data_IF_672740836171
#
_entry.id   IF_672740836171
#
_cell.length_a   1.000
_cell.length_b   1.000
_cell.length_c   1.000
_cell.angle_alpha   90.00
_cell.angle_beta   90.00
_cell.angle_gamma   90.00
#
_symmetry.space_group_name_H-M   'P 1'
#
loop_
_entity.id
_entity.type
_entity.pdbx_description
1 polymer ?
#
# COMPACT_ATOMS: atom_id res chain seq x y z
N UNK A 1 30.39 19.76 4.88
CA UNK A 1 30.44 18.59 4.38
C UNK A 1 30.30 17.67 5.85
N UNK A 2 29.49 16.52 5.73
CA UNK A 2 29.28 15.96 6.99
C UNK A 2 30.49 14.58 6.96
N UNK A 3 30.48 14.54 7.51
CA UNK A 3 31.08 12.94 8.13
C UNK A 3 30.46 11.41 8.25
N UNK A 4 30.39 10.71 7.63
CA UNK A 4 29.61 9.36 7.60
C UNK A 4 30.85 8.33 8.02
N UNK A 5 29.70 7.11 8.63
CA UNK A 5 30.82 5.84 8.73
C UNK A 5 29.57 4.52 8.42
N UNK A 6 30.18 4.11 7.67
CA UNK A 6 29.23 2.97 7.10
C UNK A 6 29.83 1.52 8.03
N UNK A 7 28.95 0.87 8.49
CA UNK A 7 29.17 -0.26 8.93
C UNK A 7 28.93 -1.48 8.04
N UNK A 8 29.10 -2.45 7.35
CA UNK A 8 28.67 -2.67 6.36
C UNK A 8 29.39 -4.43 5.88
N UNK A 9 29.41 -5.28 6.28
CA UNK A 9 29.89 -6.97 5.93
C UNK A 9 30.39 -7.31 4.57
N UNK A 10 29.41 -6.85 3.15
CA UNK A 10 29.05 -6.85 2.43
C UNK A 10 30.13 -5.92 1.49
N UNK A 11 31.93 -6.31 1.02
CA UNK A 11 32.36 -5.37 0.25
C UNK A 11 32.31 -5.30 -0.92
N UNK A 12 31.09 -5.85 -1.76
CA UNK A 12 30.88 -4.88 -2.91
C UNK A 12 29.90 -3.72 -2.60
N UNK A 13 28.75 -4.09 -1.91
CA UNK A 13 28.09 -3.40 -1.57
C UNK A 13 28.59 -1.98 -0.61
N UNK A 14 28.75 -2.19 0.45
CA UNK A 14 29.65 -1.57 0.85
C UNK A 14 30.70 -0.58 -0.41
N UNK A 15 31.96 -0.94 -0.87
CA UNK A 15 32.62 -0.23 -2.08
C UNK A 15 31.62 1.10 -2.89
N UNK A 16 30.28 0.33 -3.35
CA UNK A 16 29.40 1.05 -4.27
C UNK A 16 28.52 2.63 -3.27
N UNK A 17 28.39 1.93 -1.89
CA UNK A 17 27.94 2.88 -0.86
C UNK A 17 29.08 4.08 -0.89
N UNK A 18 30.76 3.78 -0.27
CA UNK A 18 31.32 4.35 -0.57
C UNK A 18 31.49 5.57 -1.52
N UNK A 19 31.53 4.93 -2.65
CA UNK A 19 31.91 5.50 -4.23
C UNK A 19 30.70 6.75 -4.47
N UNK A 20 29.26 5.92 -3.89
CA UNK A 20 27.61 7.05 -4.55
C UNK A 20 28.41 8.09 -3.75
N UNK A 21 28.48 7.93 -1.92
CA UNK A 21 28.60 9.18 -0.69
C UNK A 21 29.49 10.16 -0.81
N UNK A 22 31.21 9.40 -1.57
CA UNK A 22 31.74 10.57 -2.08
C UNK A 22 31.95 11.75 -3.04
N UNK A 23 31.00 10.63 -4.35
CA UNK A 23 30.32 11.55 -5.13
C UNK A 23 29.85 12.41 -4.40
N UNK A 24 29.09 12.52 -3.92
CA UNK A 24 27.80 13.77 -3.33
C UNK A 24 28.64 14.80 -2.01
N UNK A 25 29.71 14.46 -1.74
CA UNK A 25 30.37 15.07 -0.88
C UNK A 25 30.93 14.86 0.43
N UNK A 26 30.39 13.96 0.82
CA UNK A 26 30.13 13.52 2.13
C UNK A 26 32.08 12.78 2.30
N UNK A 27 32.30 13.23 3.86
CA UNK A 27 33.40 12.48 4.00
C UNK A 27 33.31 10.74 4.85
N UNK A 28 33.71 9.78 4.05
CA UNK A 28 33.13 8.19 4.32
C UNK A 28 34.27 7.82 5.06
N UNK A 29 33.96 6.54 5.95
CA UNK A 29 34.94 5.36 6.45
C UNK A 29 34.25 4.48 6.61
N UNK A 30 34.85 3.17 5.97
CA UNK A 30 34.06 2.14 6.07
C UNK A 30 34.78 0.89 6.75
N UNK A 31 34.04 0.28 7.28
CA UNK A 31 34.16 -0.60 8.13
C UNK A 31 33.26 -1.87 8.11
N UNK A 32 33.85 -3.19 8.20
CA UNK A 32 33.15 -4.13 8.04
C UNK A 32 32.84 -5.38 9.03
N UNK A 33 33.37 -4.75 10.46
CA UNK A 33 32.70 -5.36 11.63
C UNK A 33 32.18 -4.32 12.62
N UNK A 34 31.41 -4.68 13.48
CA UNK A 34 30.66 -3.65 14.70
C UNK A 34 31.50 -3.32 15.24
N UNK A 35 32.33 -4.72 16.08
CA UNK A 35 33.33 -3.84 16.90
C UNK A 35 34.30 -3.12 16.05
N UNK A 36 34.86 -3.11 15.21
CA UNK A 36 35.64 -2.12 14.48
C UNK A 36 34.71 -0.73 14.00
N UNK A 37 34.09 -0.67 13.61
CA UNK A 37 33.17 0.48 13.66
C UNK A 37 32.82 1.04 15.25
N UNK A 38 32.82 0.25 16.14
CA UNK A 38 32.50 1.02 17.65
C UNK A 38 33.38 1.58 18.17
N UNK A 39 35.21 0.95 17.24
CA UNK A 39 36.02 1.41 17.82
C UNK A 39 36.70 2.71 17.18
N UNK A 40 36.30 2.74 15.76
CA UNK A 40 36.45 3.94 15.31
C UNK A 40 35.49 4.99 15.44
N UNK A 41 34.66 5.10 16.32
CA UNK A 41 33.62 6.16 16.36
C UNK A 41 34.20 6.62 18.20
N UNK A 42 35.20 5.80 18.68
CA UNK A 42 35.68 6.18 20.08
C UNK A 42 36.92 7.00 19.55
N UNK A 43 37.36 7.17 18.49
CA UNK A 43 38.65 8.03 17.84
C UNK A 43 38.15 9.01 16.70
N UNK A 44 36.60 9.40 16.12
CA UNK A 44 36.58 10.03 15.26
C UNK A 44 35.19 10.40 15.66
N UNK A 45 34.98 11.06 15.52
CA UNK A 45 33.72 12.19 15.05
C UNK A 45 32.81 11.82 14.64
N UNK A 46 31.49 11.37 14.27
CA UNK A 46 31.04 11.36 12.61
C UNK A 46 29.37 11.97 12.68
N UNK A 47 29.09 12.29 12.02
CA UNK A 47 27.81 12.88 11.82
C UNK A 47 26.69 12.31 11.84
N UNK A 48 26.75 10.90 11.23
CA UNK A 48 25.86 9.57 10.96
C UNK A 48 26.67 8.48 10.68
N UNK A 49 26.03 7.24 10.93
CA UNK A 49 26.22 5.99 11.08
C UNK A 49 25.48 4.88 9.71
N UNK A 50 25.53 4.76 8.77
CA UNK A 50 25.03 4.12 8.13
C UNK A 50 25.28 2.50 8.37
N UNK A 51 24.30 1.72 9.12
CA UNK A 51 24.95 0.17 9.97
C UNK A 51 23.78 -1.11 9.22
N UNK A 52 24.67 -2.03 9.06
CA UNK A 52 24.09 -2.94 8.59
C UNK A 52 23.50 -4.30 9.51
N UNK A 53 22.54 -4.20 9.77
CA UNK A 53 21.44 -5.23 10.45
C UNK A 53 22.29 -6.68 11.03
N UNK A 54 22.73 -6.81 10.31
CA UNK A 54 23.42 -8.23 10.28
C UNK A 54 25.06 -8.21 10.03
N UNK A 55 25.52 -8.51 11.14
CA UNK A 55 26.82 -7.68 10.89
C UNK A 55 27.51 -9.86 11.29
N UNK A 56 29.07 -9.99 10.86
CA UNK A 56 29.74 -10.98 11.34
C UNK A 56 30.07 -11.48 12.49
N UNK A 57 29.95 -10.38 13.62
CA UNK A 57 30.77 -10.63 14.76
C UNK A 57 29.07 -9.66 15.60
N UNK A 58 28.67 -9.12 15.08
CA UNK A 58 27.38 -8.96 16.53
C UNK A 58 26.16 -8.52 15.60
N UNK A 59 25.09 -7.94 16.10
CA UNK A 59 24.04 -7.41 15.61
C UNK A 59 24.03 -5.88 15.58
N UNK A 60 23.31 -5.25 14.39
CA UNK A 60 23.52 -3.86 13.97
C UNK A 60 22.62 -3.45 15.32
N UNK A 61 21.71 -4.09 15.89
CA UNK A 61 20.83 -3.78 17.12
C UNK A 61 21.85 -3.37 18.37
N UNK A 62 22.85 -4.25 18.74
CA UNK A 62 23.67 -3.81 19.95
C UNK A 62 24.37 -2.95 19.55
N UNK A 63 25.21 -2.73 17.98
CA UNK A 63 25.85 -1.68 18.05
C UNK A 63 25.19 -0.83 18.18
N UNK A 64 23.99 -0.30 17.53
CA UNK A 64 22.91 0.97 17.80
C UNK A 64 22.85 0.93 19.28
N UNK A 65 22.62 0.27 19.77
CA UNK A 65 22.95 0.25 21.55
C UNK A 65 23.80 1.37 22.06
N UNK A 66 25.36 0.92 21.73
CA UNK A 66 26.36 1.26 22.35
C UNK A 66 26.62 2.72 21.57
N UNK A 67 26.55 2.70 20.13
CA UNK A 67 26.46 4.18 19.66
C UNK A 67 25.83 5.13 20.27
N UNK A 68 24.25 4.75 20.91
CA UNK A 68 23.40 5.73 21.53
C UNK A 68 23.79 6.05 23.30
N UNK A 69 24.74 5.35 23.59
CA UNK A 69 25.35 5.29 24.84
C UNK A 69 26.20 6.12 24.98
N UNK A 70 27.64 6.01 23.77
CA UNK A 70 28.53 6.76 23.73
C UNK A 70 28.30 8.18 23.05
N UNK A 71 27.61 7.69 22.26
CA UNK A 71 27.48 9.41 20.87
C UNK A 71 25.92 9.27 21.15
N UNK A 72 25.40 10.09 21.79
CA UNK A 72 23.82 10.51 21.56
C UNK A 72 23.39 10.86 20.40
N UNK A 73 23.85 12.23 19.99
CA UNK A 73 23.88 13.02 18.73
C UNK A 73 24.00 11.91 17.82
N UNK A 74 25.10 11.19 17.18
CA UNK A 74 25.37 10.63 16.10
C UNK A 74 24.30 10.10 15.62
N UNK A 75 23.63 10.75 14.09
CA UNK A 75 22.06 9.85 13.69
C UNK A 75 22.53 8.28 13.10
N UNK A 76 21.96 7.68 13.38
CA UNK A 76 22.27 5.76 12.76
C UNK A 76 21.15 5.98 12.07
N UNK A 77 21.31 5.32 10.50
CA UNK A 77 20.36 4.63 10.20
C UNK A 77 20.48 3.42 10.05
N UNK A 78 19.83 2.19 9.73
CA UNK A 78 20.03 0.99 10.26
C UNK A 78 19.38 0.19 8.64
N UNK A 79 20.30 -0.65 7.87
CA UNK A 79 20.33 -0.86 6.33
C UNK A 79 19.89 -2.32 6.81
N UNK A 80 18.52 -2.97 6.07
CA UNK A 80 19.04 -4.35 6.29
C UNK A 80 18.34 -5.24 5.32
N UNK A 81 18.24 -6.56 4.76
CA UNK A 81 17.62 -7.13 3.52
C UNK A 81 16.26 -8.02 3.58
N UNK A 82 15.89 -7.54 5.26
CA UNK A 82 14.44 -7.64 5.77
C UNK A 82 13.58 -6.78 5.88
N UNK A 83 12.43 -6.98 5.24
CA UNK A 83 11.47 -6.19 5.88
C UNK A 83 10.26 -6.13 7.02
N UNK A 84 11.13 -6.73 7.84
CA UNK A 84 10.09 -6.76 9.05
C UNK A 84 10.29 -5.69 10.18
N UNK A 85 8.99 -5.29 10.24
CA UNK A 85 8.27 -3.93 10.37
C UNK A 85 8.70 -3.88 12.21
N UNK A 86 8.61 -4.98 12.96
CA UNK A 86 8.78 -5.18 14.79
C UNK A 86 10.43 -4.97 14.78
N UNK A 87 11.48 -5.21 13.70
CA UNK A 87 12.64 -5.15 14.00
C UNK A 87 12.74 -3.05 13.96
N UNK A 88 11.96 -3.05 12.59
CA UNK A 88 12.12 -1.19 12.11
C UNK A 88 11.85 -0.60 13.50
N UNK A 89 10.81 -0.98 14.07
CA UNK A 89 9.84 -0.58 14.94
C UNK A 89 10.86 -0.36 16.43
N UNK A 90 12.00 -2.03 16.70
CA UNK A 90 12.67 -1.62 17.90
C UNK A 90 13.84 -0.84 17.35
N UNK A 91 14.75 -0.75 16.08
CA UNK A 91 15.67 -0.16 15.78
C UNK A 91 15.09 1.63 16.22
N UNK A 92 13.71 1.62 15.45
CA UNK A 92 13.28 3.22 16.03
C UNK A 92 13.47 3.31 17.88
N UNK A 93 12.61 2.68 18.34
CA UNK A 93 12.75 2.71 19.75
C UNK A 93 13.89 2.97 20.48
N UNK A 94 15.19 2.15 19.96
CA UNK A 94 16.55 2.12 20.34
C UNK A 94 17.52 3.55 19.89
N UNK A 95 16.20 4.48 19.61
CA UNK A 95 17.33 5.80 18.86
C UNK A 95 17.75 5.68 17.35
N UNK A 96 17.55 4.83 17.05
CA UNK A 96 17.58 4.84 15.28
C UNK A 96 17.00 6.17 14.64
N UNK A 97 17.84 7.11 13.46
CA UNK A 97 16.98 7.80 13.07
C UNK A 97 15.97 7.20 11.84
N UNK A 98 16.44 6.43 11.11
CA UNK A 98 15.22 5.51 9.79
C UNK A 98 15.86 4.19 10.04
N UNK A 99 15.30 3.55 9.02
CA UNK A 99 15.20 1.82 8.98
C UNK A 99 15.15 1.74 7.32
N UNK A 100 16.04 1.44 6.55
CA UNK A 100 16.17 0.90 5.36
C UNK A 100 16.42 -0.19 5.00
N UNK A 101 15.46 -0.69 3.55
CA UNK A 101 15.74 -2.11 2.92
C UNK A 101 16.27 -2.02 2.14
N UNK A 102 17.42 -2.87 2.20
CA UNK A 102 17.74 -3.33 0.86
C UNK A 102 17.35 -4.26 -0.08
N UNK A 103 17.18 -4.18 -1.91
CA UNK A 103 18.40 -3.03 -2.32
C UNK A 103 18.28 -1.43 -1.95
N UNK A 104 19.20 -0.99 -1.66
CA UNK A 104 18.89 0.45 -1.16
C UNK A 104 18.51 1.39 -2.54
N UNK A 105 18.07 2.59 -2.72
CA UNK A 105 17.51 3.23 -3.38
C UNK A 105 18.40 4.75 -3.84
N UNK A 106 19.16 4.87 -4.05
CA UNK A 106 19.93 6.12 -3.79
C UNK A 106 19.81 7.21 -3.81
N UNK A 107 18.25 7.44 -4.44
CA UNK A 107 17.96 9.33 -4.36
C UNK A 107 17.46 9.22 -2.72
N UNK A 108 16.85 8.11 -2.37
CA UNK A 108 15.72 7.94 -0.98
C UNK A 108 17.11 7.87 0.26
N UNK A 109 18.14 7.35 0.09
CA UNK A 109 19.50 6.84 0.34
C UNK A 109 19.95 8.69 0.91
N UNK A 110 19.86 9.57 -0.58
CA UNK A 110 20.53 10.67 -0.17
C UNK A 110 19.47 11.78 -0.06
N UNK A 111 18.28 11.76 0.53
CA UNK A 111 17.69 12.70 0.68
C UNK A 111 17.37 12.40 1.93
N UNK A 112 17.48 10.84 2.79
CA UNK A 112 17.60 10.49 4.03
C UNK A 112 19.04 11.23 4.69
N UNK A 113 20.21 11.27 4.22
CA UNK A 113 21.09 11.82 4.53
C UNK A 113 20.85 13.26 4.43
N UNK A 114 20.33 13.91 3.94
CA UNK A 114 20.36 15.06 3.68
C UNK A 114 19.64 15.84 4.92
N UNK A 115 17.88 15.06 5.33
CA UNK A 115 17.34 15.14 6.42
C UNK A 115 18.00 15.00 7.60
N UNK A 116 18.86 13.80 7.93
CA UNK A 116 19.94 13.42 9.08
C UNK A 116 20.71 14.69 9.51
N UNK A 117 21.39 14.97 8.29
CA UNK A 117 22.56 16.17 9.22
C UNK A 117 21.98 17.51 8.65
N UNK A 118 20.90 17.96 8.82
CA UNK A 118 20.13 19.42 8.83
C UNK A 118 20.64 19.16 10.31
N UNK A 119 21.45 20.01 10.79
CA UNK A 119 21.30 20.35 12.16
C UNK A 119 20.45 21.53 12.72
N UNK A 120 19.30 20.77 13.65
CA UNK A 120 18.63 21.78 14.11
C UNK A 120 19.66 22.56 15.36
N UNK A 121 19.83 23.46 15.38
CA UNK A 121 20.40 23.84 16.91
C UNK A 121 19.14 24.59 17.61
N UNK A 122 19.20 23.50 18.17
CA UNK A 122 17.93 23.70 19.44
C UNK A 122 18.30 23.55 20.93
N UNK A 123 18.52 23.95 21.70
CA UNK A 123 18.70 23.43 23.26
C UNK A 123 17.73 22.59 24.05
N UNK A 124 18.32 21.86 24.52
CA UNK A 124 17.64 20.72 25.47
C UNK A 124 16.38 21.67 25.77
N UNK A 125 14.93 20.71 25.85
CA UNK A 125 13.77 21.77 26.67
C UNK A 125 13.74 20.72 27.88
N UNK A 126 13.61 21.82 29.03
CA UNK A 126 12.93 21.37 30.55
C UNK A 126 11.15 21.51 30.30
N UNK A 127 10.86 20.68 30.58
CA UNK A 127 9.91 20.01 30.59
C UNK A 127 8.73 21.46 31.18
N UNK A 128 7.89 22.34 30.35
CA UNK A 128 7.07 22.95 30.21
C UNK A 128 6.44 23.68 28.59
N UNK A 129 4.56 23.71 28.76
CA UNK A 129 4.17 23.94 27.97
C UNK A 129 4.13 24.12 26.47
N UNK A 130 3.16 23.27 25.76
CA UNK A 130 3.21 23.18 24.52
C UNK A 130 3.23 24.64 24.01
N UNK A 131 3.92 25.10 22.58
CA UNK A 131 3.02 25.43 21.33
C UNK A 131 2.21 24.57 20.45
N UNK A 132 0.86 24.53 20.39
CA UNK A 132 0.19 24.40 18.71
C UNK A 132 1.37 24.72 18.42
N UNK A 133 2.02 23.04 16.96
CA UNK A 133 1.94 23.44 15.79
C UNK A 133 0.99 23.41 15.22
N UNK A 134 -0.01 23.99 14.12
CA UNK A 134 -0.84 23.52 13.35
C UNK A 134 -0.94 21.68 13.10
N UNK A 135 -1.57 21.02 13.95
CA UNK A 135 -1.68 19.68 13.97
C UNK A 135 -2.23 19.62 11.94
N UNK A 136 -1.63 18.78 11.30
CA UNK A 136 -1.81 18.45 10.01
C UNK A 136 -2.72 17.68 10.35
N UNK A 137 -4.66 18.14 10.14
CA UNK A 137 -5.05 17.18 10.16
C UNK A 137 -4.38 15.52 9.34
N UNK A 138 -4.86 14.57 10.55
CA UNK A 138 -3.91 13.64 10.02
C UNK A 138 -5.35 12.63 8.77
N UNK A 139 -6.47 13.47 8.88
CA UNK A 139 -7.43 12.78 8.07
C UNK A 139 -8.91 14.16 7.78
N UNK A 140 -8.98 13.97 6.34
CA UNK A 140 -9.98 14.88 6.19
C UNK A 140 -11.39 14.15 5.99
N UNK A 141 -12.22 14.48 6.56
CA UNK A 141 -13.73 13.90 7.32
C UNK A 141 -14.45 14.08 5.91
N UNK A 142 -14.49 15.12 5.30
CA UNK A 142 -15.55 15.79 4.01
C UNK A 142 -16.54 16.15 4.91
N UNK A 143 -17.18 16.83 3.99
CA UNK A 143 -18.42 17.83 4.51
C UNK A 143 -19.67 17.18 3.41
N UNK A 144 -19.38 16.07 2.25
CA UNK A 144 -20.58 16.01 1.13
C UNK A 144 -21.32 14.77 2.25
N UNK A 145 -22.56 14.84 1.90
CA UNK A 145 -23.66 14.17 2.35
C UNK A 145 -23.51 12.52 2.43
N UNK A 146 -22.83 12.22 2.00
CA UNK A 146 -22.17 10.65 1.59
C UNK A 146 -21.14 10.53 3.10
N UNK A 147 -20.04 11.39 3.38
CA UNK A 147 -19.44 11.80 4.20
C UNK A 147 -19.55 11.68 5.21
N UNK A 148 -21.02 12.59 5.31
CA UNK A 148 -21.46 12.91 6.79
C UNK A 148 -22.23 11.54 7.30
N UNK A 149 -22.87 10.83 6.54
CA UNK A 149 -23.53 9.09 6.92
C UNK A 149 -22.44 8.38 7.25
N UNK A 150 -21.33 8.45 6.43
CA UNK A 150 -20.31 7.57 6.63
C UNK A 150 -19.72 7.86 8.33
N UNK A 151 -19.34 8.97 8.75
CA UNK A 151 -19.48 9.47 9.89
C UNK A 151 -20.04 9.12 10.91
N UNK A 152 -21.82 9.14 10.97
CA UNK A 152 -22.84 9.16 11.90
C UNK A 152 -22.62 7.33 11.96
N UNK A 153 -22.16 6.92 11.22
CA UNK A 153 -22.13 5.35 11.05
C UNK A 153 -21.09 4.64 11.91
N UNK A 154 -19.30 6.04 12.02
CA UNK A 154 -18.46 5.95 12.75
C UNK A 154 -18.85 5.50 13.91
N UNK A 155 -19.50 6.80 14.48
CA UNK A 155 -19.70 7.10 15.89
C UNK A 155 -20.39 6.55 16.09
N UNK A 156 -21.37 5.79 15.23
CA UNK A 156 -22.56 4.64 15.71
C UNK A 156 -21.86 3.13 16.21
N UNK A 157 -21.05 2.83 15.66
CA UNK A 157 -20.10 1.57 15.62
C UNK A 157 -18.86 1.59 16.58
N UNK A 158 -18.29 2.39 16.91
CA UNK A 158 -17.43 2.66 16.96
C UNK A 158 -17.19 2.39 19.01
N UNK A 159 -17.97 3.06 19.53
CA UNK A 159 -17.93 2.26 20.84
C UNK A 159 -18.69 1.09 21.31
N UNK A 160 -18.60 0.27 20.37
CA UNK A 160 -19.36 -1.39 20.06
C UNK A 160 -18.06 -2.09 19.71
N UNK A 161 -18.23 -3.25 20.60
CA UNK A 161 -17.50 -4.80 19.94
C UNK A 161 -17.55 -5.37 18.83
N UNK A 162 -18.57 -4.42 18.13
CA UNK A 162 -19.73 -5.68 16.80
C UNK A 162 -17.97 -5.56 16.21
N UNK A 163 -18.19 -6.86 15.16
CA UNK A 163 -17.01 -6.88 13.75
C UNK A 163 -17.66 -5.80 12.77
N UNK A 164 -16.98 -5.10 11.88
CA UNK A 164 -17.19 -4.53 11.03
C UNK A 164 -16.70 -4.82 9.69
N UNK A 165 -17.38 -4.47 8.70
CA UNK A 165 -17.11 -5.00 6.96
C UNK A 165 -16.95 -3.36 7.06
N UNK A 166 -16.04 -2.97 6.20
CA UNK A 166 -15.78 -1.84 5.23
C UNK A 166 -15.73 -1.93 3.89
N UNK A 167 -16.68 -1.64 3.48
CA UNK A 167 -16.48 -2.10 1.79
C UNK A 167 -16.60 -0.99 0.87
N UNK A 168 -15.38 -0.81 0.05
CA UNK A 168 -15.18 0.03 -0.80
C UNK A 168 -14.16 -0.18 -1.79
N UNK A 169 -13.86 0.88 -3.22
CA UNK A 169 -13.31 0.25 -3.97
C UNK A 169 -11.74 0.61 -3.69
N UNK A 170 -10.74 0.43 -4.22
CA UNK A 170 -9.43 0.62 -3.74
C UNK A 170 -8.81 1.70 -3.94
N UNK A 171 -8.05 2.41 -2.49
CA UNK A 171 -8.02 3.66 -2.48
C UNK A 171 -8.68 4.53 -2.29
N UNK A 172 -10.01 4.57 -1.46
CA UNK A 172 -10.99 5.26 -0.71
C UNK A 172 -10.83 5.18 0.85
N UNK A 173 -9.80 4.91 1.29
CA UNK A 173 -9.29 5.11 2.36
C UNK A 173 -10.23 4.63 3.27
N UNK A 174 -10.45 3.23 3.40
CA UNK A 174 -10.61 2.23 4.07
C UNK A 174 -9.79 2.02 5.16
N UNK A 175 -8.77 1.93 5.42
CA UNK A 175 -7.78 2.10 6.47
C UNK A 175 -8.40 2.52 7.74
N UNK A 176 -8.29 4.35 6.65
CA UNK A 176 -8.34 5.45 7.95
C UNK A 176 -9.38 5.34 8.38
N UNK A 177 -10.36 4.92 7.66
CA UNK A 177 -12.14 4.28 8.40
C UNK A 177 -11.67 3.80 9.39
N UNK A 178 -10.54 2.33 9.15
CA UNK A 178 -11.01 1.56 10.45
C UNK A 178 -10.32 2.13 11.95
N UNK A 179 -9.23 2.79 11.33
CA UNK A 179 -8.17 3.61 12.36
C UNK A 179 -9.01 4.68 13.33
N UNK A 180 -9.97 5.33 12.33
CA UNK A 180 -10.85 6.04 13.28
C UNK A 180 -11.99 5.49 14.12
N UNK A 181 -12.40 4.49 13.41
CA UNK A 181 -13.45 3.21 14.34
C UNK A 181 -12.49 2.98 15.89
N UNK A 182 -11.20 2.81 15.26
CA UNK A 182 -10.42 1.78 16.51
C UNK A 182 -10.03 3.66 17.59
N UNK A 183 -9.86 4.14 17.65
CA UNK A 183 -9.80 5.49 18.13
C UNK A 183 -10.95 6.11 18.67
N UNK A 184 -12.20 6.09 18.35
CA UNK A 184 -13.56 6.40 18.84
C UNK A 184 -13.71 5.53 19.60
N UNK A 185 -13.15 3.92 19.61
CA UNK A 185 -13.74 2.94 20.64
C UNK A 185 -13.38 2.95 22.06
N UNK A 186 -13.30 1.92 22.81
CA UNK A 186 -13.11 1.64 24.46
C UNK A 186 -11.65 1.32 24.55
N UNK A 187 -11.57 0.95 23.17
CA UNK A 187 -10.18 0.17 23.19
C UNK A 187 -9.01 1.05 22.17
N UNK A 188 -9.03 2.23 22.17
CA UNK A 188 -8.26 3.46 21.52
C UNK A 188 -7.30 3.49 22.84
N UNK A 189 -6.83 2.75 23.73
CA UNK A 189 -5.38 2.77 24.00
C UNK A 189 -4.73 1.47 24.18
N UNK A 190 -5.52 0.62 23.22
CA UNK A 190 -4.56 -0.75 23.07
C UNK A 190 -3.94 -1.04 21.83
N UNK A 191 -3.65 -1.55 21.17
CA UNK A 191 -3.29 -1.94 20.17
C UNK A 191 -3.80 -1.75 19.04
N UNK A 192 -3.81 -1.03 17.59
CA UNK A 192 -4.21 -1.45 16.61
C UNK A 192 -3.15 -2.00 15.39
N UNK A 193 -3.41 -3.39 14.76
CA UNK A 193 -2.99 -4.19 14.42
C UNK A 193 -3.53 -4.30 12.94
N UNK A 194 -3.01 -3.77 12.06
CA UNK A 194 -3.03 -3.72 10.52
C UNK A 194 -2.51 -4.90 10.14
N UNK A 195 -3.95 -5.72 8.68
CA UNK A 195 -2.68 -7.00 7.97
C UNK A 195 -3.59 -6.74 6.52
N UNK A 196 -2.63 -6.54 5.73
CA UNK A 196 -3.21 -6.80 4.47
C UNK A 196 -2.90 -7.90 4.02
N UNK A 197 -3.95 -8.39 3.69
CA UNK A 197 -4.00 -10.25 3.21
C UNK A 197 -4.05 -10.54 1.98
N UNK A 198 -3.88 -9.42 1.10
CA UNK A 198 -3.68 -9.51 -0.31
C UNK A 198 -2.34 -9.45 -1.08
N UNK A 199 -0.95 -9.08 0.18
CA UNK A 199 0.16 -8.99 -0.01
C UNK A 199 0.81 -10.50 0.81
N UNK A 200 0.09 -11.02 1.20
CA UNK A 200 0.35 -12.32 2.08
C UNK A 200 0.27 -12.88 0.86
N UNK A 201 1.09 -13.94 1.06
CA UNK A 201 1.03 -15.55 0.44
C UNK A 201 0.18 -16.39 1.00
N UNK A 202 -0.48 -17.56 0.58
CA UNK A 202 -1.33 -18.34 0.99
C UNK A 202 -0.78 -18.99 1.97
N UNK A 203 0.17 -19.62 1.91
CA UNK A 203 1.21 -20.14 3.20
C UNK A 203 1.38 -19.67 4.29
N UNK A 204 1.80 -18.21 4.01
CA UNK A 204 2.60 -17.40 4.97
C UNK A 204 0.97 -16.97 5.79
N UNK A 205 -0.07 -16.61 4.95
CA UNK A 205 -1.44 -15.95 5.96
C UNK A 205 -1.41 -16.63 6.96
N UNK A 206 -1.43 -17.99 7.74
CA UNK A 206 -2.11 -18.70 8.63
C UNK A 206 -0.30 -18.26 9.78
N UNK A 207 0.67 -18.77 9.30
CA UNK A 207 1.65 -18.07 9.68
C UNK A 207 1.46 -16.70 10.58
N UNK A 208 1.56 -16.21 9.71
CA UNK A 208 1.24 -14.11 10.26
C UNK A 208 0.30 -14.01 11.19
N UNK A 209 -0.87 -14.60 10.56
CA UNK A 209 -2.70 -13.91 11.65
C UNK A 209 -1.58 -15.28 12.63
N UNK A 210 -1.71 -16.42 12.93
CA UNK A 210 -2.06 -17.22 14.13
C UNK A 210 -1.03 -17.80 14.56
N UNK A 211 0.62 -17.07 14.09
CA UNK A 211 1.49 -17.59 14.81
C UNK A 211 2.49 -19.23 14.39
N UNK A 212 3.48 -19.43 14.45
CA UNK A 212 3.59 -20.82 14.68
C UNK A 212 5.15 -21.20 15.45
N UNK A 213 5.45 -22.44 15.39
CA UNK A 213 6.64 -23.20 16.07
C UNK A 213 7.22 -23.37 15.11
N UNK A 214 8.34 -23.51 16.03
CA UNK A 214 10.01 -23.90 14.96
C UNK A 214 9.54 -25.59 14.50
N UNK A 215 9.54 -25.54 12.98
CA UNK A 215 9.82 -26.86 12.39
C UNK A 215 8.42 -27.58 11.94
N UNK A 216 7.57 -26.46 11.93
CA UNK A 216 5.83 -26.65 11.96
C UNK A 216 5.72 -26.89 9.97
N UNK A 217 6.83 -26.45 9.26
CA UNK A 217 7.02 -26.41 8.06
C UNK A 217 8.08 -25.79 7.23
N UNK A 218 8.54 -26.24 6.04
CA UNK A 218 9.80 -25.94 5.73
C UNK A 218 9.95 -24.28 5.31
N UNK A 219 10.93 -23.97 6.35
CA UNK A 219 11.18 -22.51 6.81
C UNK A 219 10.75 -22.12 8.14
N UNK A 220 10.46 -22.72 8.58
CA UNK A 220 9.99 -22.39 10.47
C UNK A 220 11.54 -22.44 11.06
N UNK A 221 12.23 -21.66 11.03
CA UNK A 221 13.78 -21.36 11.51
C UNK A 221 13.05 -21.12 13.05
N UNK A 222 12.35 -20.58 13.50
CA UNK A 222 12.25 -20.13 14.86
C UNK A 222 10.64 -19.47 15.18
N UNK A 223 9.91 -19.75 16.35
CA UNK A 223 8.86 -19.51 16.76
C UNK A 223 8.76 -18.32 16.09
N UNK A 224 7.32 -17.84 16.30
CA UNK A 224 6.50 -17.01 15.26
C UNK A 224 5.20 -16.41 16.35
N UNK A 225 5.26 -15.55 17.01
CA UNK A 225 4.15 -14.73 17.43
C UNK A 225 2.94 -13.97 16.38
N UNK A 226 1.52 -14.58 16.36
CA UNK A 226 0.74 -14.37 15.20
C UNK A 226 0.22 -13.05 15.94
N UNK A 227 -0.26 -12.22 14.56
CA UNK A 227 -0.72 -11.06 14.90
C UNK A 227 -2.15 -10.76 16.00
N UNK A 228 -3.11 -12.20 15.74
CA UNK A 228 -4.02 -12.29 17.04
C UNK A 228 -3.14 -12.02 18.34
N UNK A 229 -2.21 -12.18 18.21
CA UNK A 229 -1.74 -12.44 20.04
C UNK A 229 -0.69 -10.82 20.51
N UNK A 230 -0.71 -10.24 19.22
CA UNK A 230 -0.02 -8.95 19.12
C UNK A 230 -1.40 -7.71 19.70
N UNK A 231 -2.46 -8.27 18.89
CA UNK A 231 -3.64 -7.39 18.74
C UNK A 231 -4.44 -7.46 20.28
N UNK A 232 -3.94 -8.62 21.14
CA UNK A 232 -5.20 -8.80 22.29
C UNK A 232 -4.97 -7.60 23.27
N UNK A 233 -6.68 -7.61 23.54
CA UNK A 233 -7.37 -6.59 23.80
C UNK A 233 -7.33 -5.58 23.01
N UNK A 234 -6.67 -5.55 21.85
CA UNK A 234 -6.95 -4.68 20.72
C UNK A 234 -8.17 -4.51 19.36
N UNK A 235 -7.25 -4.12 18.93
CA UNK A 235 -8.37 -4.11 17.02
C UNK A 235 -7.18 -4.90 16.49
N UNK A 236 -8.01 -5.99 15.45
CA UNK A 236 -7.26 -6.55 13.82
C UNK A 236 -8.15 -6.04 13.07
N UNK A 237 -7.22 -5.36 12.35
CA UNK A 237 -7.96 -4.47 11.04
C UNK A 237 -7.22 -5.68 9.85
N UNK A 238 -8.15 -6.26 9.37
CA UNK A 238 -7.86 -7.02 8.16
C UNK A 238 -7.97 -6.39 6.80
N UNK A 239 -6.97 -6.14 6.00
CA UNK A 239 -7.49 -5.45 4.71
C UNK A 239 -7.83 -6.56 3.60
N UNK A 240 -8.46 -6.55 2.44
CA UNK A 240 -8.57 -7.27 0.96
C UNK A 240 -8.67 -9.17 1.84
N UNK A 241 -9.97 -8.92 2.91
CA UNK A 241 -10.28 -10.15 3.50
C UNK A 241 -10.43 -11.39 2.72
N UNK A 242 -11.01 -10.49 1.38
CA UNK A 242 -11.48 -11.96 -0.20
C UNK A 242 -10.99 -12.44 -0.03
N UNK A 243 -9.12 -12.35 -0.22
CA UNK A 243 -7.91 -13.28 -0.29
C UNK A 243 -7.79 -13.93 0.77
N UNK A 244 -8.18 -14.49 1.82
CA UNK A 244 -7.72 -14.86 2.52
C UNK A 244 -8.20 -16.80 1.88
N UNK A 245 -6.92 -17.66 1.80
CA UNK A 245 -7.03 -19.57 1.64
C UNK A 245 -8.21 -19.39 2.42
N UNK A 246 -9.43 -20.61 2.05
CA UNK A 246 -9.99 -21.22 2.58
C UNK A 246 -9.46 -22.28 4.12
N UNK A 247 -8.60 -22.62 4.31
CA UNK A 247 -8.00 -22.88 5.07
C UNK A 247 -7.70 -21.89 6.47
N UNK A 248 -7.35 -20.70 5.83
CA UNK A 248 -7.84 -19.33 6.90
C UNK A 248 -8.40 -19.14 7.25
N UNK A 249 -9.49 -18.69 6.15
CA UNK A 249 -11.21 -18.50 7.12
C UNK A 249 -11.74 -19.64 7.77
N UNK A 250 -11.01 -20.72 7.69
CA UNK A 250 -11.70 -21.82 8.91
C UNK A 250 -11.33 -21.08 10.10
N UNK A 251 -9.40 -21.26 10.64
CA UNK A 251 -9.22 -21.07 11.79
C UNK A 251 -9.54 -19.77 12.11
N UNK A 252 -9.88 -18.72 11.44
CA UNK A 252 -10.19 -17.37 11.61
C UNK A 252 -11.61 -16.92 12.01
N UNK A 253 -12.57 -17.79 11.55
CA UNK A 253 -14.22 -17.94 12.26
C UNK A 253 -13.76 -19.12 13.56
N UNK A 254 -13.12 -19.41 13.68
CA UNK A 254 -12.76 -20.02 15.43
C UNK A 254 -12.41 -19.38 16.15
N UNK A 255 -11.25 -18.23 15.45
CA UNK A 255 -10.64 -17.29 16.42
C UNK A 255 -11.67 -15.85 16.97
N UNK A 256 -12.75 -15.70 15.80
CA UNK A 256 -13.69 -15.36 16.34
C UNK A 256 -14.72 -15.56 17.26
N UNK A 257 -15.24 -16.96 16.83
CA UNK A 257 -16.24 -17.70 18.13
C UNK A 257 -15.95 -18.10 18.93
N UNK A 258 -14.99 -18.38 18.86
CA UNK A 258 -14.53 -19.17 20.30
C UNK A 258 -13.09 -18.57 21.36
N UNK A 259 -12.73 -17.17 20.78
CA UNK A 259 -11.64 -16.34 21.08
C UNK A 259 -10.32 -17.03 21.27
N UNK A 260 -10.00 -17.98 20.44
CA UNK A 260 -9.50 -18.94 20.62
C UNK A 260 -8.59 -19.16 19.53
N UNK A 261 -7.35 -19.16 19.21
CA UNK A 261 -6.21 -19.29 17.89
C UNK A 261 -5.26 -20.62 18.60
N UNK A 262 -4.83 -21.47 17.83
CA UNK A 262 -3.97 -22.35 17.83
C UNK A 262 -2.56 -21.80 16.98
N UNK A 263 -1.36 -22.06 17.30
CA UNK A 263 -0.30 -21.15 15.98
C UNK A 263 0.24 -22.67 15.48
N UNK A 264 0.44 -22.57 14.51
CA UNK A 264 0.76 -23.73 13.79
C UNK A 264 1.78 -24.68 13.80
N UNK A 265 1.46 -26.06 13.92
CA UNK A 265 2.81 -26.75 14.34
C UNK A 265 2.51 -27.05 16.06
N UNK A 266 1.98 -26.22 16.66
CA UNK A 266 1.00 -26.57 18.17
C UNK A 266 -0.30 -27.03 18.15
N UNK A 267 -0.34 -27.65 19.55
CA UNK A 267 -1.27 -27.94 19.58
C UNK A 267 -2.07 -27.09 21.21
N UNK A 268 -1.33 -26.41 22.09
CA UNK A 268 -1.49 -25.17 22.16
C UNK A 268 -2.87 -23.98 21.79
N UNK A 269 -3.78 -24.00 23.07
CA UNK A 269 -4.39 -23.42 22.32
C UNK A 269 -4.33 -21.72 23.42
N UNK A 270 -4.05 -20.51 22.58
CA UNK A 270 -4.35 -19.45 23.45
C UNK A 270 -5.70 -18.43 23.20
N UNK A 271 -5.85 -18.11 24.68
CA UNK A 271 -7.02 -16.90 24.57
C UNK A 271 -6.35 -15.68 23.72
N UNK A 272 -7.93 -15.28 23.07
CA UNK A 272 -7.02 -13.86 22.15
C UNK A 272 -8.90 -12.77 22.38
N UNK A 273 -8.71 -12.08 23.05
CA UNK A 273 -9.69 -10.84 23.12
C UNK A 273 -9.39 -9.77 22.01
N UNK A 274 -9.88 -9.42 20.69
CA UNK A 274 -9.85 -9.17 19.90
C UNK A 274 -11.00 -8.60 19.50
N UNK A 275 -10.72 -6.91 19.24
CA UNK A 275 -12.34 -7.01 17.82
C UNK A 275 -11.73 -6.86 16.83
N UNK A 276 -12.39 -7.26 15.75
CA UNK A 276 -12.37 -7.55 14.37
C UNK A 276 -12.86 -6.34 13.56
N UNK A 277 -12.17 -5.63 12.43
CA UNK A 277 -12.21 -5.19 11.46
C UNK A 277 -11.90 -5.34 9.99
N UNK A 278 -12.72 -5.36 9.04
CA UNK A 278 -12.50 -6.09 7.90
C UNK A 278 -12.57 -5.30 6.41
N UNK A 279 -11.45 -5.21 5.94
CA UNK A 279 -12.05 -4.33 4.76
C UNK A 279 -12.12 -4.87 3.81
N UNK A 280 -12.76 -4.36 2.19
CA UNK A 280 -12.61 -5.42 0.83
C UNK A 280 -12.91 -4.54 -0.29
N UNK A 281 -12.42 -4.33 -1.51
CA UNK A 281 -12.87 -3.91 -2.18
C UNK A 281 -14.01 -4.73 -3.39
N UNK A 282 -14.03 -5.93 -2.91
CA UNK A 282 -15.08 -7.04 -3.59
C UNK A 282 -16.34 -7.42 -2.70
N UNK A 283 -16.98 -8.08 -3.54
CA UNK A 283 -18.45 -8.26 -2.99
C UNK A 283 -18.70 -9.30 -2.21
N UNK A 284 -18.37 -9.73 -1.11
CA UNK A 284 -18.52 -10.69 -0.05
C UNK A 284 -19.66 -11.68 -0.08
N UNK A 285 -20.58 -11.14 -1.00
CA UNK A 285 -21.71 -11.95 -0.85
C UNK A 285 -21.87 -12.90 -2.15
N UNK A 286 -21.16 -12.35 -3.03
CA UNK A 286 -21.11 -12.88 -4.54
C UNK A 286 -19.94 -13.92 -4.07
N UNK A 287 -18.77 -13.75 -3.54
CA UNK A 287 -17.91 -14.32 -2.83
C UNK A 287 -18.40 -15.85 -2.40
N UNK A 288 -18.96 -15.37 -1.45
CA UNK A 288 -19.88 -16.33 -1.08
C UNK A 288 -20.72 -17.63 -2.07
N UNK A 289 -21.61 -16.79 -2.58
CA UNK A 289 -22.29 -17.92 -3.92
C UNK A 289 -21.20 -18.47 -4.67
N UNK A 290 -20.08 -18.14 -5.15
CA UNK A 290 -19.22 -18.63 -5.74
C UNK A 290 -18.11 -19.95 -4.97
N UNK A 291 -18.32 -19.79 -3.72
CA UNK A 291 -17.52 -21.28 -2.97
C UNK A 291 -16.26 -20.49 -2.47
N UNK A 292 -16.14 -19.06 -2.91
CA UNK A 292 -14.73 -18.57 -2.79
C UNK A 292 -14.80 -17.83 -1.22
N UNK A 293 -15.77 -17.84 -0.73
CA UNK A 293 -15.57 -17.66 0.96
C UNK A 293 -17.13 -18.07 1.72
N UNK A 294 -16.51 -18.26 3.41
CA UNK A 294 -17.46 -19.17 3.74
C UNK A 294 -18.44 -18.24 4.15
N UNK A 295 -19.62 -18.93 4.12
CA UNK A 295 -20.90 -18.09 4.35
C UNK A 295 -20.70 -18.17 6.13
N UNK A 296 -20.57 -19.06 6.87
CA UNK A 296 -20.14 -18.97 8.59
C UNK A 296 -19.59 -17.71 8.71
N UNK A 297 -18.64 -17.67 8.10
CA UNK A 297 -17.68 -16.37 8.27
C UNK A 297 -18.18 -15.29 7.80
N UNK A 298 -18.64 -14.86 6.59
CA UNK A 298 -18.91 -13.78 6.02
C UNK A 298 -20.48 -13.16 7.51
N UNK A 299 -21.23 -14.08 7.72
CA UNK A 299 -22.15 -13.64 8.82
C UNK A 299 -21.31 -13.27 10.15
N UNK A 300 -20.64 -13.84 10.75
CA UNK A 300 -20.03 -13.06 11.51
C UNK A 300 -18.84 -12.47 11.51
N UNK A 301 -18.48 -11.98 10.41
CA UNK A 301 -17.93 -10.31 10.41
C UNK A 301 -18.86 -9.62 9.90
N UNK A 302 -19.78 -9.81 9.34
CA UNK A 302 -21.12 -9.15 8.46
C UNK A 302 -22.09 -8.56 9.87
N UNK A 303 -21.37 -8.07 11.14
CA UNK A 303 -22.44 -7.60 11.91
C UNK A 303 -22.70 -6.13 11.62
N UNK A 304 -21.92 -5.44 11.52
CA UNK A 304 -21.74 -3.90 10.85
C UNK A 304 -21.44 -3.98 9.65
N UNK A 305 -22.20 -3.22 8.77
CA UNK A 305 -21.59 -3.15 6.90
C UNK A 305 -21.30 -1.48 6.97
N UNK A 306 -20.34 -1.28 6.51
CA UNK A 306 -19.70 0.45 6.16
C UNK A 306 -19.49 0.62 4.74
N UNK A 307 -20.12 1.29 4.14
CA UNK A 307 -19.56 1.73 2.77
C UNK A 307 -18.90 3.04 2.53
N UNK A 308 -17.99 2.77 1.91
CA UNK A 308 -17.00 4.11 1.92
C UNK A 308 -17.01 4.21 0.30
N UNK A 309 -17.48 5.26 0.24
CA UNK A 309 -17.94 6.34 -1.25
C UNK A 309 -16.29 6.89 -2.05
N UNK A 310 -16.95 6.54 -2.89
CA UNK A 310 -15.74 6.63 -4.54
C UNK A 310 -15.44 8.11 -4.30
N UNK A 311 -14.37 8.68 -4.94
CA UNK A 311 -14.25 10.43 -4.91
C UNK A 311 -15.19 10.78 -5.54
N UNK A 312 -15.37 9.96 -7.13
CA UNK A 312 -16.59 10.72 -7.79
C UNK A 312 -18.13 10.77 -7.04
N UNK A 313 -18.16 9.96 -6.16
CA UNK A 313 -19.35 10.62 -5.60
C UNK A 313 -19.58 11.92 -4.36
N UNK A 314 -18.12 12.37 -4.16
CA UNK A 314 -17.60 13.43 -3.04
C UNK A 314 -17.54 14.15 -3.56
N UNK A 315 -18.18 14.73 -4.79
CA UNK A 315 -17.59 16.08 -5.55
C UNK A 315 -17.33 17.59 -4.43
N UNK A 316 -18.68 17.60 -3.43
CA UNK A 316 -17.99 18.33 -2.42
C UNK A 316 -16.70 18.62 -1.79
N UNK A 317 -16.21 17.41 -1.33
CA UNK A 317 -15.23 17.17 -0.43
C UNK A 317 -13.93 16.93 -1.79
N UNK A 318 -13.94 17.48 -2.82
CA UNK A 318 -12.67 17.57 -3.57
C UNK A 318 -12.31 18.91 -3.60
N UNK A 319 -12.10 19.27 -3.40
CA UNK A 319 -11.21 20.90 -3.22
C UNK A 319 -10.82 20.70 -1.66
N UNK A 320 -11.01 19.86 -0.84
CA UNK A 320 -10.67 20.06 0.51
C UNK A 320 -9.27 19.09 0.76
N UNK A 321 -10.40 17.52 -0.24
CA UNK A 321 -8.77 16.44 -0.22
C UNK A 321 -8.05 17.26 -1.08
N UNK A 322 -7.86 17.77 -2.23
CA UNK A 322 -6.86 18.63 -3.27
C UNK A 322 -6.03 19.52 -2.19
N UNK A 323 -6.45 20.32 -1.12
CA UNK A 323 -6.14 21.14 -0.29
C UNK A 323 -5.11 20.68 0.52
N UNK A 324 -5.44 19.65 0.98
CA UNK A 324 -4.83 18.16 2.12
C UNK A 324 -3.71 17.38 1.45
N UNK A 325 -3.93 17.64 0.34
CA UNK A 325 -2.69 16.76 -0.25
C UNK A 325 -1.89 17.36 -0.59
N UNK A 326 -1.72 18.58 -0.97
CA UNK A 326 -1.01 20.02 -1.29
C UNK A 326 -0.13 20.56 0.06
N UNK A 327 -0.99 20.48 0.95
CA UNK A 327 0.06 21.27 2.61
C UNK A 327 0.85 19.96 2.34
N UNK A 328 0.25 18.35 2.52
CA UNK A 328 0.61 17.45 2.97
C UNK A 328 2.49 17.18 2.10
N UNK A 329 2.02 17.06 0.69
CA UNK A 329 3.32 17.46 -0.68
C UNK A 329 4.00 18.63 0.11
N UNK A 330 3.32 19.99 0.08
CA UNK A 330 4.70 20.76 0.49
C UNK A 330 5.18 20.73 1.66
N UNK A 331 4.80 19.91 2.83
CA UNK A 331 5.92 19.58 3.97
C UNK A 331 6.58 18.38 3.68
N UNK A 332 6.01 17.39 2.78
CA UNK A 332 7.10 16.49 2.99
C UNK A 332 8.33 16.81 2.14
N UNK A 333 7.93 17.79 0.74
CA UNK A 333 8.69 18.04 -0.41
C UNK A 333 9.73 19.35 -0.11
N UNK A 334 9.51 19.82 0.83
CA UNK A 334 9.90 21.23 1.59
C UNK A 334 9.57 22.65 0.25
N UNK A 335 8.44 22.21 -0.58
CA UNK A 335 7.90 23.03 -1.32
C UNK A 335 6.49 24.65 -0.77
N UNK A 336 6.26 25.49 -1.45
CA UNK A 336 5.58 26.41 -1.40
C UNK A 336 4.82 26.51 -2.42
N UNK A 337 3.99 25.60 -3.08
CA UNK A 337 2.38 25.89 -3.35
C UNK A 337 1.38 26.25 -3.32
N UNK A 338 1.00 26.98 -3.51
CA UNK A 338 -0.16 28.22 -3.00
C UNK A 338 -1.18 27.48 -3.43
N UNK A 339 -2.03 26.60 -4.80
CA UNK A 339 -2.59 26.31 -4.64
C UNK A 339 -2.50 25.59 -7.06
N UNK A 340 -3.84 25.47 -7.05
CA UNK A 340 -3.80 24.87 -8.23
C UNK A 340 -4.41 25.89 -9.18
N UNK A 341 -4.41 26.07 -10.37
CA UNK A 341 -4.82 26.95 -11.38
C UNK A 341 -6.13 26.56 -11.74
N UNK A 342 -7.42 27.73 -12.57
CA UNK A 342 -8.11 27.25 -12.84
C UNK A 342 -8.54 26.37 -14.16
N UNK A 343 -7.38 25.98 -14.87
CA UNK A 343 -7.67 24.83 -15.52
C UNK A 343 -7.34 23.61 -14.81
N UNK A 344 -6.45 23.30 -13.97
CA UNK A 344 -5.93 22.37 -13.06
C UNK A 344 -7.30 21.96 -12.25
N UNK A 345 -8.00 23.08 -11.86
CA UNK A 345 -8.70 22.44 -10.91
C UNK A 345 -10.72 22.15 -11.77
N UNK A 346 -10.69 22.23 -13.18
CA UNK A 346 -11.80 22.21 -14.14
C UNK A 346 -11.18 20.85 -14.18
N UNK A 347 -9.70 20.38 -14.81
CA UNK A 347 -9.59 19.02 -15.06
C UNK A 347 -9.72 17.87 -13.55
N UNK A 348 -9.39 18.49 -12.55
CA UNK A 348 -9.58 17.24 -11.50
C UNK A 348 -11.05 17.20 -10.92
N UNK A 349 -12.17 18.20 -11.66
CA UNK A 349 -13.18 17.94 -11.13
C UNK A 349 -14.45 17.01 -11.96
N UNK A 350 -13.29 17.17 -13.81
CA UNK A 350 -14.31 16.59 -14.38
C UNK A 350 -13.46 14.79 -14.27
N UNK A 351 -12.32 14.50 -13.48
CA UNK A 351 -12.14 13.30 -13.69
C UNK A 351 -12.48 12.33 -12.53
N UNK A 352 -12.59 11.28 -13.17
CA UNK A 352 -13.30 10.33 -11.95
C UNK A 352 -12.39 9.50 -10.96
N UNK A 353 -11.14 9.81 -11.24
CA UNK A 353 -10.33 8.92 -9.97
C UNK A 353 -10.50 7.44 -9.82
N UNK A 354 -10.13 6.97 -10.59
CA UNK A 354 -10.22 5.35 -10.36
C UNK A 354 -9.06 5.00 -9.54
N UNK A 355 -8.03 5.31 -9.06
CA UNK A 355 -7.53 5.13 -8.01
C UNK A 355 -7.67 5.86 -6.75
N UNK A 356 -9.28 6.79 -6.88
CA UNK A 356 -9.68 7.31 -5.74
C UNK A 356 -8.49 8.04 -5.27
N UNK A 357 -8.61 8.50 -3.57
CA UNK A 357 -7.38 9.09 -2.77
C UNK A 357 -6.19 8.81 -2.77
N UNK A 358 -6.02 7.43 -3.18
CA UNK A 358 -4.40 7.20 -3.70
C UNK A 358 -3.90 7.34 -4.70
N UNK A 359 -4.65 7.85 -5.16
CA UNK A 359 -4.10 8.55 -6.67
C UNK A 359 -4.18 9.58 -6.68
N UNK A 360 -5.55 10.24 -6.06
CA UNK A 360 -4.87 12.00 -5.83
C UNK A 360 -4.04 12.59 -5.51
N UNK A 361 -3.48 11.69 -4.07
CA UNK A 361 -2.15 11.65 -2.83
C UNK A 361 -1.25 11.77 -4.36
N UNK A 362 -0.66 10.56 -4.98
CA UNK A 362 0.01 10.88 -5.94
C UNK A 362 0.60 11.58 -7.15
N UNK A 363 -0.96 12.32 -7.58
CA UNK A 363 -0.74 13.21 -9.01
C UNK A 363 -0.60 14.80 -7.94
N UNK A 364 -1.18 14.70 -6.60
CA UNK A 364 -0.85 15.96 -6.42
C UNK A 364 0.73 16.01 -5.59
N UNK A 365 1.31 15.07 -5.12
CA UNK A 365 2.35 14.82 -4.61
C UNK A 365 3.46 15.50 -5.70
N UNK A 366 3.07 14.71 -6.95
CA UNK A 366 4.46 14.73 -8.44
C UNK A 366 3.89 16.23 -8.92
N UNK A 367 2.43 17.06 -8.75
CA UNK A 367 2.56 17.91 -9.68
C UNK A 367 3.25 19.30 -8.72
N UNK A 368 2.92 18.96 -7.24
CA UNK A 368 4.15 20.32 -6.15
C UNK A 368 5.27 19.49 -6.36
N UNK A 369 5.97 18.62 -6.36
CA UNK A 369 7.39 18.20 -6.83
C UNK A 369 7.78 18.95 -8.45
N UNK A 370 6.93 19.21 -9.39
CA UNK A 370 7.20 19.54 -10.60
C UNK A 370 7.08 20.87 -10.53
N UNK A 371 6.24 21.57 -9.67
CA UNK A 371 5.90 23.27 -9.38
C UNK A 371 7.03 23.90 -7.96
N UNK A 372 7.53 24.62 -8.08
CA UNK A 372 8.97 25.15 -7.49
C UNK A 372 7.95 26.06 -6.95
N UNK A 373 7.48 26.91 -6.69
CA UNK A 373 6.28 28.32 -6.42
C UNK A 373 5.23 28.05 -6.78
N UNK A 374 4.17 28.70 -6.62
CA UNK A 374 3.07 29.63 -7.24
C UNK A 374 1.75 28.43 -7.20
N UNK A 375 1.38 28.31 -8.59
CA UNK A 375 0.10 27.90 -8.77
C UNK A 375 0.67 26.62 -9.87
N UNK A 376 0.20 25.19 -9.62
CA UNK A 376 0.35 23.84 -10.24
C UNK A 376 -0.88 24.27 -11.50
N UNK A 377 -0.08 24.01 -13.15
CA UNK A 377 -0.60 24.38 -13.90
C UNK A 377 -0.76 22.76 -14.42
N UNK A 378 -1.62 22.85 -15.67
CA UNK A 378 -1.79 21.82 -16.62
C UNK A 378 -0.59 20.67 -17.00
N UNK A 379 0.64 21.42 -17.06
CA UNK A 379 2.08 20.94 -17.86
C UNK A 379 2.84 19.95 -16.55
N UNK A 380 1.64 20.13 -15.04
CA UNK A 380 2.72 19.12 -14.07
C UNK A 380 1.85 18.35 -14.16
N UNK A 381 0.95 17.95 -14.85
CA UNK A 381 -0.54 16.68 -14.22
C UNK A 381 0.63 15.14 -15.34
N UNK A 382 -0.51 14.18 -15.33
CA UNK A 382 -0.08 13.38 -15.90
C UNK A 382 -0.71 13.44 -17.40
N UNK A 383 0.16 12.79 -18.41
CA UNK A 383 -0.34 12.43 -19.63
C UNK A 383 -1.41 12.04 -19.78
N UNK A 384 -1.72 10.84 -19.39
CA UNK A 384 -2.79 9.93 -19.48
C UNK A 384 -4.11 10.43 -18.89
N UNK A 385 -4.00 11.63 -18.03
CA UNK A 385 -5.06 11.98 -17.45
C UNK A 385 -5.36 13.09 -17.94
N UNK A 386 -4.36 13.64 -18.81
CA UNK A 386 -4.97 14.67 -20.15
C UNK A 386 -5.71 14.19 -21.14
N UNK A 387 -5.27 12.57 -21.44
CA UNK A 387 -5.68 12.02 -22.88
C UNK A 387 -6.87 11.28 -22.11
N UNK A 388 -7.22 10.83 -21.00
CA UNK A 388 -8.50 10.66 -20.58
C UNK A 388 -10.00 11.14 -20.54
N UNK A 389 -9.33 12.91 -20.82
CA UNK A 389 -10.46 14.15 -20.72
C UNK A 389 -10.21 14.52 -21.82
N UNK A 390 -9.41 14.08 -22.90
CA UNK A 390 -9.40 14.75 -24.37
C UNK A 390 -10.84 14.20 -25.09
N UNK A 391 -10.35 12.23 -24.32
CA UNK A 391 -10.54 11.06 -25.15
C UNK A 391 -11.70 10.33 -24.08
N UNK A 392 -12.94 10.48 -23.37
CA UNK A 392 -13.44 9.85 -22.68
C UNK A 392 -13.84 8.74 -23.93
N UNK A 393 -12.94 7.55 -23.23
CA UNK A 393 -13.34 5.85 -23.19
C UNK A 393 -14.86 5.82 -22.73
N UNK A 394 -15.65 5.66 -23.65
CA UNK A 394 -17.38 5.07 -23.46
C UNK A 394 -17.41 4.39 -22.46
N UNK A 395 -18.09 4.54 -21.46
CA UNK A 395 -18.32 4.01 -20.28
C UNK A 395 -18.62 2.42 -20.56
N UNK A 396 -17.57 1.51 -20.22
CA UNK A 396 -18.58 -0.12 -20.15
C UNK A 396 -20.27 0.16 -19.86
N UNK A 397 -20.61 0.29 -20.47
CA UNK A 397 -22.15 0.07 -20.14
C UNK A 397 -21.88 -1.41 -19.23
N UNK A 398 -22.39 -1.32 -17.96
CA UNK A 398 -22.66 -2.36 -16.67
C UNK A 398 -23.63 -3.39 -17.00
N UNK A 399 -24.61 -3.08 -18.75
CA UNK A 399 -25.15 -4.04 -19.50
C UNK A 399 -24.14 -4.93 -20.01
N UNK A 400 -23.13 -5.27 -19.68
CA UNK A 400 -22.12 -6.57 -20.29
C UNK A 400 -23.18 -7.24 -21.16
N UNK A 401 -23.66 -6.89 -22.66
CA UNK A 401 -23.44 -8.01 -23.66
C UNK A 401 -22.74 -9.06 -23.23
N UNK A 402 -22.92 -10.42 -23.26
CA UNK A 402 -22.12 -11.43 -23.00
C UNK A 402 -21.62 -11.35 -24.01
N UNK A 403 -20.35 -10.94 -24.44
CA UNK A 403 -19.97 -11.25 -25.75
C UNK A 403 -19.67 -12.91 -26.15
N UNK A 404 -20.51 -13.20 -26.59
CA UNK A 404 -20.61 -14.50 -27.28
C UNK A 404 -19.29 -14.02 -27.94
N UNK A 405 -18.11 -14.65 -27.69
CA UNK A 405 -16.71 -14.79 -28.46
C UNK A 405 -16.63 -15.12 -30.00
N UNK A 406 -17.50 -16.25 -29.92
CA UNK A 406 -17.94 -17.26 -30.93
C UNK A 406 -18.71 -16.38 -31.75
N UNK A 407 -19.85 -15.94 -31.37
CA UNK A 407 -20.48 -14.86 -32.38
C UNK A 407 -20.10 -13.45 -33.05
N UNK A 408 -18.81 -12.84 -32.25
CA UNK A 408 -17.98 -11.84 -32.75
C UNK A 408 -17.45 -12.26 -33.83
N UNK A 409 -16.24 -13.48 -33.88
CA UNK A 409 -16.14 -13.77 -34.77
C UNK A 409 -16.65 -14.39 -36.04
N UNK A 410 -18.01 -14.82 -35.48
CA UNK A 410 -19.07 -15.36 -36.75
C UNK A 410 -19.45 -14.01 -37.64
N UNK A 411 -19.76 -13.04 -36.49
CA UNK A 411 -19.75 -11.75 -37.66
C UNK A 411 -18.97 -11.18 -38.48
N UNK A 412 -17.74 -11.27 -37.53
CA UNK A 412 -16.26 -10.59 -38.54
C UNK A 412 -15.72 -11.65 -39.69
N UNK A 413 -16.45 -12.29 -39.46
CA UNK A 413 -15.87 -13.39 -40.41
C UNK A 413 -16.73 -13.37 -41.98
N UNK A 414 -18.32 -13.64 -41.33
CA UNK A 414 -19.81 -13.15 -42.46
C UNK A 414 -19.42 -11.90 -43.30
N UNK A 415 -18.73 -10.88 -42.81
CA UNK A 415 -18.59 -9.21 -43.29
C UNK A 415 -17.27 -9.66 -44.11
N UNK A 416 -15.98 -10.41 -43.33
CA UNK A 416 -14.77 -10.61 -44.12
C UNK A 416 -15.73 -11.21 -45.72
N UNK A 417 -16.09 -12.17 -45.23
CA UNK A 417 -16.76 -13.25 -47.35
C UNK A 417 -17.79 -12.28 -47.81
N UNK A 418 -18.58 -11.29 -46.95
CA UNK A 418 -19.56 -10.77 -47.96
C UNK A 418 -18.30 -9.23 -48.81
N UNK A 419 -17.78 -9.11 -48.31
CA UNK A 419 -16.81 -7.69 -48.42
C UNK A 419 -15.89 -8.73 -49.82
N UNK A 420 -15.66 -9.89 -49.93
CA UNK A 420 -14.71 -10.48 -50.73
C UNK A 420 -15.41 -10.92 -51.94
N UNK A 421 -16.67 -11.59 -51.62
CA UNK A 421 -17.75 -11.79 -53.05
C UNK A 421 -18.09 -10.50 -53.51
N UNK A 422 -18.21 -9.51 -52.82
CA UNK A 422 -18.52 -8.44 -53.67
C UNK A 422 -17.56 -8.17 -54.65
N UNK A 423 -15.86 -7.60 -54.20
CA UNK A 423 -14.89 -7.60 -54.98
C UNK A 423 -14.52 -8.30 -55.57
N UNK A 424 -14.84 -9.73 -55.98
CA UNK A 424 -14.94 -10.35 -56.57
C UNK A 424 -15.80 -11.15 -58.03
N UNK A 425 -16.58 -10.35 -57.80
CA UNK A 425 -18.34 -10.31 -58.36
C UNK A 425 -19.00 -11.50 -58.36
N UNK A 426 -19.26 -12.21 -57.05
CA UNK A 426 -19.76 -13.35 -56.33
C UNK A 426 -18.88 -14.59 -57.17
N UNK A 427 -17.90 -14.54 -57.82
CA UNK A 427 -16.91 -15.99 -58.49
C UNK A 427 -16.51 -16.16 -56.99
N UNK A 428 -17.02 -17.31 -56.91
CA UNK A 428 -17.17 -18.04 -55.68
C UNK A 428 -15.40 -18.74 -55.32
N UNK A 429 -15.11 -19.38 -56.49
CA UNK A 429 -13.64 -19.77 -56.77
C UNK A 429 -12.58 -18.44 -56.34
N UNK A 430 -12.73 -17.37 -57.02
CA UNK A 430 -11.81 -16.67 -56.60
C UNK A 430 -11.59 -15.96 -55.55
N UNK A 431 -12.87 -15.77 -54.62
CA UNK A 431 -13.05 -15.80 -52.65
C UNK A 431 -12.71 -16.52 -52.34
N UNK A 432 -12.53 -18.05 -52.44
CA UNK A 432 -12.12 -19.45 -51.80
C UNK A 432 -10.42 -18.96 -51.66
N UNK A 433 -10.27 -18.64 -52.67
CA UNK A 433 -8.44 -18.13 -52.98
C UNK A 433 -7.80 -16.99 -52.25
N UNK A 434 -8.73 -15.71 -52.00
CA UNK A 434 -8.36 -14.60 -51.49
C UNK A 434 -8.61 -15.35 -50.22
N UNK A 435 -9.13 -15.68 -49.51
CA UNK A 435 -9.87 -16.00 -48.14
C UNK A 435 -8.84 -17.39 -47.59
N UNK A 436 -8.12 -17.92 -48.72
CA UNK A 436 -7.06 -18.52 -48.54
C UNK A 436 -7.52 -19.70 -47.82
N UNK A 437 -9.20 -20.13 -47.78
CA UNK A 437 -9.76 -21.21 -47.38
C UNK A 437 -9.93 -22.33 -48.78
N UNK A 438 -10.16 -23.82 -48.51
CA UNK A 438 -11.08 -24.43 -49.61
C UNK A 438 -12.57 -23.95 -50.20
N UNK A 439 -12.65 -24.61 -51.08
CA UNK A 439 -14.39 -24.12 -52.04
C UNK A 439 -15.16 -24.28 -51.53
N UNK A 440 -14.86 -25.89 -50.53
CA UNK A 440 -15.74 -26.23 -49.84
C UNK A 440 -16.28 -26.03 -48.62
N UNK A 441 -15.05 -25.42 -48.07
CA UNK A 441 -15.41 -24.82 -46.68
C UNK A 441 -16.53 -23.56 -47.35
N UNK A 442 -15.52 -22.93 -48.47
CA UNK A 442 -16.52 -21.61 -48.40
C UNK A 442 -18.40 -21.36 -48.61
N UNK A 443 -18.29 -22.89 -49.36
CA UNK A 443 -19.75 -22.72 -49.50
C UNK A 443 -20.61 -23.25 -48.31
N UNK A 444 -19.80 -23.91 -47.55
CA UNK A 444 -20.33 -24.18 -45.92
C UNK A 444 -21.23 -23.58 -45.10
N UNK A 445 -19.79 -22.30 -45.16
CA UNK A 445 -19.66 -20.71 -44.42
C UNK A 445 -20.89 -19.69 -45.01
N UNK A 446 -20.96 -19.69 -46.65
CA UNK A 446 -22.41 -18.88 -47.34
C UNK A 446 -23.69 -19.44 -46.82
N UNK A 447 -23.90 -20.89 -46.60
CA UNK A 447 -25.37 -21.68 -46.57
C UNK A 447 -25.10 -21.09 -44.94
N UNK A 448 -24.62 -21.18 -43.76
CA UNK A 448 -24.30 -21.12 -42.32
C UNK A 448 -24.87 -19.77 -42.42
N UNK A 449 -23.83 -18.84 -43.02
CA UNK A 449 -24.47 -17.35 -42.59
C UNK A 449 -25.20 -16.74 -43.87
N UNK A 450 -26.33 -17.54 -44.28
CA UNK A 450 -27.09 -16.91 -45.19
C UNK A 450 -27.02 -15.92 -46.29
N UNK A 451 -25.22 -15.87 -46.66
CA UNK A 451 -24.91 -15.03 -47.93
C UNK A 451 -25.52 -14.86 -49.15
N UNK A 452 -26.57 -14.52 -49.53
CA UNK A 452 -26.76 -15.04 -50.81
C UNK A 452 -26.18 -13.93 -52.35
#
# INVERSE_FOLDING_TARGET
MGAILVIEDDLTFSRILEGFLTKQGFSVTVCHKGHDGLQTLKTKAFDLVLLDYRLPDTTGMDVLTEIKKHSPHTQVIIMTSFSDIRTAVKAMKMGAYEYITKPVNPDELLMLLQQALKKENTPTPSVTTQPKSPSLKQFVEGTSPEARRLHEYIHLVAPTDMSVIIEGESGTGKENVAQTIHRLSARAKAPFIAVDCGALSKELAASELFGHTKGSFTGAVQDKVGQFVDAHKGTLFLDEVGNLSYEVQVKLLRAIQERIIQPIGSNKEVKVDVRIITATNDDLAESVKKGLFREDLYHRLNEFKLKVPAVRHREEDLDEFLDFFRELANAELDRHVTGFNKEVTDIFRTYEWPGNLREMKNVVKRAVLLTNEGLITAAALPVEMMETIRNPQPKPNNDTPVYDLKALQESQEKEMIMKTLKEVRYNKSKAARILNIDRKTLYLKIEKYGIE
#
